data_IF_612863020423
#
_entry.id   IF_612863020423
#
_cell.length_a   1.000
_cell.length_b   1.000
_cell.length_c   1.000
_cell.angle_alpha   90.00
_cell.angle_beta   90.00
_cell.angle_gamma   90.00
#
_symmetry.space_group_name_H-M   'P 1'
#
loop_
_entity.id
_entity.type
_entity.pdbx_description
1 polymer ?
#
# COMPACT_ATOMS: atom_id res chain seq x y z
N UNK A 1 9.39 -9.59 0.72
CA UNK A 1 8.60 -8.77 0.03
C UNK A 1 7.84 -8.39 1.09
N UNK A 2 7.58 -7.23 1.09
CA UNK A 2 5.81 -6.83 1.90
C UNK A 2 4.77 -7.23 0.97
N UNK A 3 4.03 -7.66 1.47
CA UNK A 3 2.51 -7.43 0.38
C UNK A 3 1.58 -6.76 0.75
N UNK A 4 0.95 -5.82 0.12
CA UNK A 4 -0.28 -5.64 0.83
C UNK A 4 -1.57 -5.73 -0.13
N UNK A 5 -3.04 -6.01 0.34
CA UNK A 5 -3.78 -6.23 -0.78
C UNK A 5 -5.33 -5.61 -0.22
N UNK A 6 -5.58 -5.33 -1.36
CA UNK A 6 -6.87 -4.08 -1.69
C UNK A 6 -7.83 -5.15 -2.33
N UNK A 7 -8.84 -4.93 -1.73
CA UNK A 7 -10.04 -5.68 -2.33
C UNK A 7 -11.59 -4.25 -2.32
N UNK A 8 -12.22 -4.24 -2.98
CA UNK A 8 -13.45 -3.07 -3.23
C UNK A 8 -14.61 -4.07 -2.11
N UNK A 9 -14.76 -5.15 -1.39
CA UNK A 9 -15.66 -5.47 -0.68
C UNK A 9 -14.41 -5.67 0.62
N UNK A 10 -12.90 -4.85 0.55
CA UNK A 10 -12.47 -5.26 2.01
C UNK A 10 -13.00 -4.43 2.91
N UNK A 11 -12.22 -3.97 4.19
CA UNK A 11 -12.75 -3.12 4.80
C UNK A 11 -10.90 -2.58 5.75
N UNK A 12 -11.01 -1.23 5.88
CA UNK A 12 -9.74 -0.37 6.29
C UNK A 12 -9.31 -0.78 7.43
N UNK A 13 -10.06 -1.60 8.72
CA UNK A 13 -9.94 -1.89 9.78
C UNK A 13 -9.32 -3.67 9.78
N UNK A 14 -9.36 -3.93 8.93
CA UNK A 14 -8.17 -5.20 7.89
C UNK A 14 -6.76 -5.08 8.43
N UNK A 15 -5.89 -5.89 8.32
CA UNK A 15 -4.52 -5.92 8.38
C UNK A 15 -3.74 -5.70 7.13
N UNK A 16 -5.07 -6.02 5.82
CA UNK A 16 -4.71 -5.43 4.70
C UNK A 16 -3.43 -6.87 4.39
N UNK A 17 -3.69 -7.99 4.63
CA UNK A 17 -3.22 -9.42 3.92
C UNK A 17 -4.09 -10.07 3.06
N UNK A 18 -3.77 -10.98 2.22
CA UNK A 18 -4.68 -11.50 0.73
C UNK A 18 -6.01 -11.65 1.43
N UNK A 19 -6.28 -12.54 2.94
CA UNK A 19 -7.66 -13.47 3.66
C UNK A 19 -8.49 -11.86 4.02
N UNK A 20 -7.54 -10.69 4.58
CA UNK A 20 -8.67 -9.54 5.42
C UNK A 20 -7.89 -8.51 4.61
N UNK A 21 -8.30 -7.87 3.37
CA UNK A 21 -7.60 -7.08 2.57
C UNK A 21 -8.13 -5.52 2.92
N UNK A 22 -7.05 -4.58 3.00
CA UNK A 22 -8.01 -3.23 2.48
C UNK A 22 -9.39 -2.60 1.83
N UNK A 23 -10.03 -1.79 2.08
CA UNK A 23 -10.90 -1.22 1.08
C UNK A 23 -10.66 0.03 0.15
N UNK A 24 -9.30 0.56 0.65
CA UNK A 24 -9.21 2.63 -0.26
C UNK A 24 -7.67 1.99 -0.35
N UNK A 25 -7.68 2.60 -1.61
CA UNK A 25 -6.35 3.18 -1.96
C UNK A 25 -5.42 4.07 -1.34
N UNK A 26 -6.28 5.11 -0.23
CA UNK A 26 -5.77 5.79 0.65
C UNK A 26 -5.15 4.92 1.92
N UNK A 27 -5.59 3.92 2.38
CA UNK A 27 -5.16 2.97 3.35
C UNK A 27 -3.70 2.05 3.24
N UNK A 28 -3.81 1.88 2.15
CA UNK A 28 -2.36 1.04 1.45
C UNK A 28 -1.43 2.18 1.39
N UNK A 29 -1.66 2.92 0.88
CA UNK A 29 -0.64 5.04 0.59
C UNK A 29 -0.23 5.08 2.28
N UNK A 30 -0.98 5.20 2.78
CA UNK A 30 -0.63 5.53 4.23
C UNK A 30 0.21 4.62 4.76
N UNK A 31 -0.26 3.26 4.92
CA UNK A 31 0.52 2.18 5.35
C UNK A 31 1.69 2.16 5.23
N UNK A 32 2.18 2.42 3.29
CA UNK A 32 3.25 2.35 3.10
C UNK A 32 3.95 3.40 3.20
N UNK A 33 3.33 4.59 3.48
CA UNK A 33 4.20 5.76 4.03
C UNK A 33 4.88 5.42 5.07
N UNK A 34 3.59 5.21 6.24
CA UNK A 34 4.35 4.83 7.49
C UNK A 34 5.47 3.43 7.14
N UNK A 35 5.64 2.64 6.63
CA UNK A 35 7.10 1.59 6.42
C UNK A 35 7.65 2.34 5.86
N UNK A 36 7.80 3.21 4.96
CA UNK A 36 8.86 4.37 4.51
C UNK A 36 9.30 4.84 5.48
N UNK A 37 8.99 5.88 6.08
CA UNK A 37 9.18 6.87 6.87
C UNK A 37 9.45 6.23 8.31
N UNK A 38 8.69 5.13 8.50
CA UNK A 38 10.09 4.56 9.72
C UNK A 38 11.35 3.54 9.16
N UNK A 39 11.57 3.05 7.96
CA UNK A 39 12.96 2.81 7.59
C UNK A 39 13.77 3.30 7.11
N UNK A 40 13.43 4.96 7.22
CA UNK A 40 14.56 5.50 5.96
C UNK A 40 15.99 5.16 6.41
N UNK A 41 16.46 4.19 7.33
CA UNK A 41 18.17 3.62 7.07
C UNK A 41 18.42 2.12 7.40
N UNK A 42 17.25 1.49 6.85
CA UNK A 42 17.09 -0.22 7.32
C UNK A 42 15.74 -0.95 6.22
N UNK A 43 15.17 -0.06 5.40
CA UNK A 43 14.13 -1.03 4.50
C UNK A 43 15.32 -2.33 4.03
N UNK A 44 14.78 -3.14 3.76
CA UNK A 44 15.46 -4.16 3.22
C UNK A 44 14.29 -5.56 2.45
N UNK A 45 13.44 -4.58 2.12
CA UNK A 45 12.00 -5.54 1.09
C UNK A 45 11.37 -4.41 -0.30
N UNK A 46 11.31 -5.24 -0.95
CA UNK A 46 10.19 -4.34 -1.78
C UNK A 46 8.89 -4.66 -1.59
N UNK A 47 8.21 -3.84 -1.41
CA UNK A 47 6.51 -3.22 -1.63
C UNK A 47 5.65 -3.43 -2.38
N UNK A 48 4.52 -4.91 -2.41
CA UNK A 48 3.93 -4.79 -3.71
C UNK A 48 2.33 -4.44 -2.99
N UNK A 49 1.73 -4.11 -3.89
CA UNK A 49 0.62 -3.41 -3.48
C UNK A 49 -0.49 -3.89 -4.27
N UNK A 50 -1.23 -5.41 -4.43
CA UNK A 50 -2.40 -6.15 -4.75
C UNK A 50 -3.62 -5.32 -4.84
N UNK A 51 -4.13 -5.15 -6.10
CA UNK A 51 -5.24 -4.68 -6.37
C UNK A 51 -6.08 -5.79 -6.68
N UNK A 52 -7.14 -6.66 -6.04
CA UNK A 52 -8.15 -7.15 -6.31
C UNK A 52 -9.32 -7.12 -7.11
N UNK A 53 -9.15 -7.98 -8.54
CA UNK A 53 -10.63 -7.49 -9.45
C UNK A 53 -11.83 -6.63 -8.96
N UNK A 54 -12.45 -5.79 -9.61
CA UNK A 54 -13.52 -4.73 -9.28
C UNK A 54 -13.52 -3.80 -9.43
N UNK A 55 -14.15 -2.40 -9.55
CA UNK A 55 -14.29 -0.99 -9.63
C UNK A 55 -13.56 -0.61 -7.88
N UNK A 56 -12.59 0.09 -7.73
CA UNK A 56 -11.72 0.70 -6.93
C UNK A 56 -12.50 2.10 -7.06
N UNK A 57 -13.62 2.53 -6.14
CA UNK A 57 -13.80 3.80 -6.71
C UNK A 57 -12.94 5.10 -5.69
N UNK A 58 -12.52 6.07 -5.95
CA UNK A 58 -11.92 7.05 -5.06
C UNK A 58 -12.71 8.27 -5.19
N UNK A 59 -13.22 8.26 -3.17
CA UNK A 59 -13.67 9.55 -2.94
C UNK A 59 -13.26 10.79 -3.49
N UNK A 60 -11.85 11.09 -3.42
CA UNK A 60 -10.78 11.92 -3.57
C UNK A 60 -9.83 11.68 -4.53
N UNK A 61 -8.59 12.43 -5.04
CA UNK A 61 -7.35 12.14 -6.00
C UNK A 61 -6.58 11.55 -5.31
N UNK A 62 -6.05 10.60 -5.71
CA UNK A 62 -4.85 9.53 -5.35
C UNK A 62 -3.94 10.35 -5.66
N UNK A 63 -3.02 10.80 -4.48
CA UNK A 63 -1.57 11.31 -4.71
C UNK A 63 -0.46 10.81 -4.15
N UNK A 64 0.32 10.88 -5.06
CA UNK A 64 1.10 9.44 -5.03
C UNK A 64 2.61 10.69 -4.92
N UNK A 65 3.44 11.14 -4.31
CA UNK A 65 4.98 11.56 -4.38
C UNK A 65 6.03 10.89 -4.06
N UNK A 66 7.24 11.77 -3.89
CA UNK A 66 8.73 10.81 -4.02
C UNK A 66 8.77 9.76 -2.36
N UNK A 67 7.46 9.76 -1.04
CA UNK A 67 7.53 9.33 0.31
C UNK A 67 7.08 7.57 -0.68
N UNK A 68 6.56 7.33 -1.61
CA UNK A 68 5.75 6.45 -1.87
C UNK A 68 6.49 5.75 -3.75
N UNK A 69 7.34 6.09 -3.86
CA UNK A 69 8.23 5.56 -4.85
C UNK A 69 9.45 4.42 -3.73
N UNK A 70 10.00 3.85 -4.80
CA UNK A 70 11.39 3.40 -4.64
C UNK A 70 12.41 3.97 -4.06
N UNK A 71 13.33 3.77 -3.17
CA UNK A 71 14.81 4.44 -3.01
C UNK A 71 15.92 3.83 -3.90
N UNK A 72 15.67 3.34 -5.03
CA UNK A 72 16.77 2.90 -6.12
C UNK A 72 17.31 1.65 -5.68
N UNK A 73 16.97 1.14 -4.66
CA UNK A 73 17.45 -0.20 -3.95
C UNK A 73 16.35 -1.16 -4.27
N UNK A 74 15.33 -1.15 -3.26
CA UNK A 74 14.42 -1.55 -3.02
C UNK A 74 12.91 -0.99 -3.47
N UNK A 75 12.01 -1.52 -4.81
CA UNK A 75 11.17 -1.38 -5.68
C UNK A 75 9.81 -1.46 -4.55
N UNK A 76 8.61 -0.38 -5.04
CA UNK A 76 7.41 0.09 -4.39
C UNK A 76 6.63 -0.26 -5.44
N UNK A 77 5.71 -1.29 -5.90
CA UNK A 77 4.73 -1.57 -6.88
C UNK A 77 3.42 -1.41 -6.89
#
# INVERSE_FOLDING_TARGET
MLEYYISPDGNDQNPGTQAAPWKTLTKARDQVRSVVGSFESGRTKNITVHLAPGIHRLSETLILGPEDGGDGTFAIT
#
